data_IF_970598240311
#
_entry.id   IF_970598240311
#
_cell.length_a   1.000
_cell.length_b   1.000
_cell.length_c   1.000
_cell.angle_alpha   90.00
_cell.angle_beta   90.00
_cell.angle_gamma   90.00
#
_symmetry.space_group_name_H-M   'P 1'
#
loop_
_entity.id
_entity.type
_entity.pdbx_description
1 polymer ?
#
# COMPACT_ATOMS: atom_id res chain seq x y z
N UNK A 1 26.03 27.58 -38.25
CA UNK A 1 25.49 26.79 -37.20
C UNK A 1 25.95 25.29 -36.84
N UNK A 2 26.67 25.75 -36.19
CA UNK A 2 27.32 24.02 -35.52
C UNK A 2 26.54 23.40 -34.17
N UNK A 3 26.14 22.49 -35.06
CA UNK A 3 25.61 21.87 -34.18
C UNK A 3 26.73 20.77 -32.81
N UNK A 4 26.57 21.13 -31.70
CA UNK A 4 27.22 20.73 -30.74
C UNK A 4 26.54 18.90 -30.65
N UNK A 5 27.02 18.10 -30.60
CA UNK A 5 26.42 16.46 -30.02
C UNK A 5 26.21 17.22 -28.83
N UNK A 6 25.18 16.34 -27.88
CA UNK A 6 24.93 16.14 -26.83
C UNK A 6 25.85 15.04 -26.34
N UNK A 7 26.69 15.26 -25.45
CA UNK A 7 27.32 14.34 -24.90
C UNK A 7 27.03 13.65 -24.11
N UNK A 8 26.95 12.16 -24.18
CA UNK A 8 26.40 11.27 -23.43
C UNK A 8 26.86 11.73 -21.83
N UNK A 9 26.62 12.30 -20.92
CA UNK A 9 27.39 11.90 -19.58
C UNK A 9 27.34 10.74 -18.85
N UNK A 10 28.12 9.95 -19.22
CA UNK A 10 28.19 8.18 -18.29
C UNK A 10 29.03 8.96 -16.98
N UNK A 11 27.85 9.06 -16.34
CA UNK A 11 28.89 9.30 -14.91
C UNK A 11 30.15 8.78 -14.72
N UNK A 12 31.16 8.93 -14.45
CA UNK A 12 32.43 8.04 -14.26
C UNK A 12 32.06 7.45 -12.86
N UNK A 13 32.90 6.31 -12.50
CA UNK A 13 32.75 4.80 -11.62
C UNK A 13 32.62 5.36 -10.29
N UNK A 14 33.32 6.65 -9.93
CA UNK A 14 33.87 7.62 -8.45
C UNK A 14 32.63 7.81 -8.67
N UNK A 15 31.74 8.89 -9.28
CA UNK A 15 30.50 9.45 -8.95
C UNK A 15 29.56 8.42 -8.65
N UNK A 16 29.43 6.98 -8.78
CA UNK A 16 28.48 6.12 -8.58
C UNK A 16 28.87 5.72 -7.15
N UNK A 17 30.03 5.56 -6.21
CA UNK A 17 30.56 5.45 -5.24
C UNK A 17 29.95 6.24 -4.28
N UNK A 18 30.16 7.17 -4.54
CA UNK A 18 29.25 8.77 -4.09
C UNK A 18 27.74 8.98 -3.99
N UNK A 19 27.40 8.63 -5.42
CA UNK A 19 26.18 8.60 -5.02
C UNK A 19 25.31 7.85 -3.83
N UNK A 20 26.00 6.31 -3.82
CA UNK A 20 25.17 5.35 -3.16
C UNK A 20 24.41 5.36 -1.70
N UNK A 21 25.71 6.75 -1.09
CA UNK A 21 24.68 7.06 0.59
C UNK A 21 24.00 7.86 0.15
N UNK A 22 23.71 8.91 -0.71
CA UNK A 22 23.01 10.18 -0.75
C UNK A 22 21.59 9.33 -0.91
N UNK A 23 21.46 8.45 -1.34
CA UNK A 23 20.18 8.08 -1.82
C UNK A 23 19.68 7.16 -0.72
N UNK A 24 20.53 6.59 0.10
CA UNK A 24 20.23 5.67 1.90
C UNK A 24 19.62 6.97 2.72
N UNK A 25 19.87 8.49 2.75
CA UNK A 25 19.65 9.63 3.28
C UNK A 25 17.82 9.82 3.13
N UNK A 26 17.47 9.82 4.26
CA UNK A 26 15.88 10.30 4.19
C UNK A 26 15.75 11.79 3.87
N UNK A 27 14.53 12.21 3.71
CA UNK A 27 14.33 14.10 4.46
C UNK A 27 14.86 14.28 5.23
N UNK A 28 14.91 15.36 5.32
CA UNK A 28 14.90 16.62 6.31
C UNK A 28 13.56 16.74 6.53
N UNK A 29 13.35 16.91 8.36
CA UNK A 29 11.91 16.93 8.68
C UNK A 29 11.99 18.73 9.04
N UNK A 30 11.07 19.51 8.71
CA UNK A 30 10.73 20.47 8.93
C UNK A 30 10.48 20.75 10.68
N UNK A 31 10.57 21.58 11.38
CA UNK A 31 10.64 22.12 12.88
C UNK A 31 9.40 21.83 13.28
N UNK A 32 8.43 22.12 12.62
CA UNK A 32 6.95 21.81 13.57
C UNK A 32 6.66 20.35 13.56
N UNK A 33 7.50 19.21 12.90
CA UNK A 33 7.32 17.65 13.27
C UNK A 33 7.90 17.54 14.93
N UNK A 34 6.56 17.21 15.27
CA UNK A 34 7.28 16.16 16.44
C UNK A 34 7.99 14.94 16.56
N UNK A 35 9.48 15.06 17.54
CA UNK A 35 10.12 14.46 17.26
C UNK A 35 9.96 12.77 18.09
N UNK A 36 9.89 12.02 17.51
CA UNK A 36 9.74 10.99 18.45
C UNK A 36 10.31 9.55 17.67
N UNK A 37 10.92 8.82 18.49
CA UNK A 37 11.24 7.70 18.47
C UNK A 37 10.02 6.25 18.28
N UNK A 38 9.29 6.49 18.43
CA UNK A 38 7.76 5.87 18.79
C UNK A 38 6.65 6.60 18.26
N UNK A 39 5.39 5.50 17.08
CA UNK A 39 4.37 5.89 17.22
C UNK A 39 3.52 6.83 17.55
N UNK A 40 3.27 5.81 18.77
CA UNK A 40 2.67 6.39 20.04
C UNK A 40 2.47 7.48 20.12
N UNK A 41 3.82 8.37 20.07
CA UNK A 41 3.95 10.07 20.08
C UNK A 41 3.63 10.86 19.30
N UNK A 42 2.87 10.81 18.02
CA UNK A 42 1.95 10.97 17.02
C UNK A 42 0.98 12.17 17.46
N UNK A 43 0.94 13.33 17.28
CA UNK A 43 0.12 14.13 17.63
C UNK A 43 -1.41 14.06 16.55
N UNK A 44 -2.38 14.47 17.24
CA UNK A 44 -3.95 14.28 16.84
C UNK A 44 -4.39 15.64 16.06
N UNK A 45 -3.95 16.17 15.48
CA UNK A 45 -4.01 17.22 15.09
C UNK A 45 -5.36 17.70 14.75
N UNK A 46 -6.31 16.72 14.38
CA UNK A 46 -7.98 17.05 13.67
C UNK A 46 -8.44 15.37 14.11
N UNK A 47 -9.61 14.88 15.04
CA UNK A 47 -10.74 14.40 13.96
C UNK A 47 -11.97 14.76 13.45
N UNK A 48 -12.62 14.14 12.81
CA UNK A 48 -13.51 14.08 11.98
C UNK A 48 -14.78 13.15 12.05
N UNK A 49 -16.56 13.44 12.40
CA UNK A 49 -16.88 12.31 12.91
C UNK A 49 -16.96 11.91 14.09
N UNK A 50 -18.05 11.09 14.54
CA UNK A 50 -17.99 10.28 15.70
C UNK A 50 -17.44 9.20 16.04
N UNK A 51 -16.97 8.54 16.61
CA UNK A 51 -16.41 6.73 16.72
C UNK A 51 -17.81 6.33 17.04
N UNK A 52 -18.44 5.58 16.53
CA UNK A 52 -19.90 4.85 16.73
C UNK A 52 -19.52 3.42 17.67
N UNK A 53 -19.38 3.85 19.87
CA UNK A 53 -19.37 3.51 20.13
C UNK A 53 -19.72 2.25 19.76
N UNK A 54 -18.65 0.86 20.06
CA UNK A 54 -18.73 -0.29 20.00
C UNK A 54 -20.06 -1.05 21.06
N UNK A 55 -21.22 -1.33 20.77
CA UNK A 55 -21.84 -2.67 20.80
C UNK A 55 -20.78 -3.95 21.25
N UNK A 56 -20.75 -4.69 21.64
CA UNK A 56 -19.65 -5.99 22.31
C UNK A 56 -19.15 -6.62 21.00
N UNK A 57 -19.50 -6.55 20.24
CA UNK A 57 -19.24 -7.91 19.32
C UNK A 57 -19.48 -6.85 17.76
N UNK A 58 -18.52 -6.37 17.36
CA UNK A 58 -17.92 -5.95 16.05
C UNK A 58 -16.95 -6.94 16.00
N UNK A 59 -17.36 -7.39 14.60
CA UNK A 59 -16.17 -8.69 13.56
C UNK A 59 -14.94 -7.76 13.25
N UNK A 60 -14.04 -8.40 13.58
CA UNK A 60 -13.15 -7.72 12.47
C UNK A 60 -12.71 -7.80 11.40
N UNK A 61 -12.61 -6.53 10.41
CA UNK A 61 -12.68 -6.89 9.23
C UNK A 61 -12.63 -8.01 8.02
N UNK A 62 -11.69 -8.59 9.13
CA UNK A 62 -11.15 -10.66 8.18
C UNK A 62 -11.58 -11.21 8.86
N UNK A 63 -12.85 -11.22 9.36
CA UNK A 63 -13.81 -12.30 9.73
C UNK A 63 -15.23 -11.59 9.22
N UNK A 64 -14.97 -10.46 8.79
CA UNK A 64 -16.53 -10.21 8.04
C UNK A 64 -16.35 -10.65 6.67
N UNK A 65 -15.29 -10.44 6.51
CA UNK A 65 -14.72 -10.55 5.05
C UNK A 65 -14.88 -12.28 4.43
N UNK A 66 -14.44 -12.94 5.36
CA UNK A 66 -14.63 -14.45 5.57
C UNK A 66 -16.25 -15.02 5.32
N UNK A 67 -17.14 -14.40 6.52
CA UNK A 67 -18.33 -14.49 6.31
C UNK A 67 -19.37 -14.17 5.40
N UNK A 68 -18.72 -13.35 4.54
CA UNK A 68 -19.44 -12.30 3.82
C UNK A 68 -18.63 -13.23 1.95
N UNK A 69 -17.82 -14.56 2.37
CA UNK A 69 -17.74 -14.78 1.20
C UNK A 69 -16.65 -14.04 0.20
N UNK A 70 -16.92 -12.63 0.36
CA UNK A 70 -16.02 -11.68 -0.73
C UNK A 70 -14.31 -11.90 -0.95
N UNK A 71 -13.72 -12.63 0.16
CA UNK A 71 -12.23 -12.89 0.06
C UNK A 71 -11.82 -14.16 0.63
N UNK A 72 -10.97 -14.74 -0.37
CA UNK A 72 -10.18 -16.13 -0.04
C UNK A 72 -8.70 -16.08 0.20
N UNK A 73 -8.29 -16.70 1.25
CA UNK A 73 -7.14 -15.81 2.22
C UNK A 73 -6.04 -17.43 1.82
N UNK A 74 -6.54 -18.70 1.77
CA UNK A 74 -5.80 -19.46 1.84
C UNK A 74 -4.93 -20.21 0.21
N UNK A 75 -6.32 -19.92 -0.40
CA UNK A 75 -5.55 -19.95 -2.41
C UNK A 75 -4.53 -18.44 -2.26
N UNK A 76 -5.26 -17.99 -1.68
CA UNK A 76 -3.73 -16.34 -2.11
C UNK A 76 -3.01 -16.70 -1.79
N UNK A 77 -2.60 -17.12 -0.83
CA UNK A 77 -1.25 -17.46 0.23
C UNK A 77 -0.66 -18.81 -0.54
N UNK A 78 -1.50 -19.33 -1.00
CA UNK A 78 -0.47 -20.45 -1.95
C UNK A 78 0.02 -19.89 -3.00
N UNK A 79 -0.35 -19.09 -3.55
CA UNK A 79 0.38 -18.65 -5.04
C UNK A 79 1.07 -17.25 -4.50
N UNK A 80 1.03 -16.62 -3.58
CA UNK A 80 1.36 -15.39 -3.48
C UNK A 80 2.12 -14.92 -1.88
N UNK A 81 2.18 -16.33 -0.99
CA UNK A 81 2.97 -16.04 0.33
C UNK A 81 1.71 -15.44 1.07
N UNK A 82 2.31 -14.83 2.56
CA UNK A 82 1.37 -14.94 3.25
C UNK A 82 0.35 -13.83 3.31
N UNK A 83 0.85 -12.75 2.63
CA UNK A 83 -0.07 -11.81 2.08
C UNK A 83 -1.06 -11.58 1.56
N UNK A 84 -1.25 -12.55 0.15
CA UNK A 84 -2.04 -13.07 -0.98
C UNK A 84 -3.60 -13.03 -0.96
N UNK A 85 -4.23 -12.40 -1.59
CA UNK A 85 -6.10 -12.93 -1.42
C UNK A 85 -6.03 -12.67 -2.38
N UNK A 86 -7.76 -13.51 -2.58
CA UNK A 86 -8.30 -13.09 -3.55
C UNK A 86 -9.66 -12.83 -3.55
N UNK A 87 -9.77 -12.04 -4.36
CA UNK A 87 -11.23 -11.30 -4.23
C UNK A 87 -12.31 -11.42 -5.10
N UNK A 88 -13.53 -11.47 -4.28
CA UNK A 88 -15.01 -12.36 -5.29
C UNK A 88 -15.08 -10.83 -6.21
N UNK A 89 -15.14 -10.94 -7.43
CA UNK A 89 -15.56 -10.27 -8.29
C UNK A 89 -17.14 -9.19 -8.24
N UNK A 90 -17.84 -9.67 -7.02
CA UNK A 90 -19.50 -9.22 -6.47
C UNK A 90 -18.74 -8.13 -5.68
N UNK A 91 -17.73 -7.43 -5.16
CA UNK A 91 -17.30 -6.22 -4.79
C UNK A 91 -17.68 -5.24 -5.91
N UNK A 92 -17.36 -5.68 -6.98
CA UNK A 92 -17.14 -4.48 -8.14
C UNK A 92 -18.39 -4.33 -9.12
N UNK A 93 -19.24 -5.67 -9.26
CA UNK A 93 -20.08 -5.51 -9.54
C UNK A 93 -21.41 -5.49 -9.16
N UNK A 94 -22.86 -4.58 -9.62
CA UNK A 94 -23.54 -4.92 -8.63
C UNK A 94 -24.37 -5.65 -9.12
N UNK A 95 -25.21 -6.46 -8.56
CA UNK A 95 -26.04 -7.81 -8.68
C UNK A 95 -27.18 -7.87 -9.36
N UNK A 96 -27.06 -8.86 -10.49
CA UNK A 96 -27.51 -9.24 -11.31
C UNK A 96 -26.92 -8.94 -12.82
N UNK A 97 -25.30 -8.64 -12.79
CA UNK A 97 -24.47 -9.43 -13.83
C UNK A 97 -24.00 -10.48 -13.45
N UNK A 98 -23.51 -11.40 -14.44
CA UNK A 98 -22.67 -12.34 -14.53
C UNK A 98 -21.75 -12.54 -14.41
N UNK A 99 -21.51 -13.36 -12.83
CA UNK A 99 -20.17 -13.25 -12.60
C UNK A 99 -19.01 -14.41 -12.77
N UNK A 100 -19.58 -15.32 -13.50
CA UNK A 100 -18.88 -16.45 -14.33
C UNK A 100 -18.10 -15.73 -15.43
N UNK A 101 -18.28 -15.18 -16.29
CA UNK A 101 -17.85 -14.30 -17.16
C UNK A 101 -16.39 -13.23 -16.90
N UNK A 102 -16.35 -13.20 -15.88
CA UNK A 102 -14.91 -12.22 -15.41
C UNK A 102 -14.24 -13.11 -13.98
N UNK A 103 -12.65 -13.40 -14.59
CA UNK A 103 -11.61 -14.21 -13.73
C UNK A 103 -11.87 -13.54 -12.20
N UNK A 104 -11.54 -14.37 -11.44
CA UNK A 104 -11.34 -13.19 -9.62
C UNK A 104 -10.12 -12.74 -10.19
N UNK A 105 -10.06 -11.31 -9.37
CA UNK A 105 -8.94 -10.31 -9.85
C UNK A 105 -7.85 -11.04 -8.32
N UNK A 106 -6.44 -11.03 -8.80
CA UNK A 106 -5.82 -11.40 -7.49
C UNK A 106 -4.62 -9.63 -7.74
N UNK A 107 -4.79 -9.64 -5.92
CA UNK A 107 -3.93 -8.42 -5.57
C UNK A 107 -3.07 -8.83 -4.22
N UNK A 108 -2.12 -8.64 -4.79
CA UNK A 108 -0.60 -8.39 -4.04
C UNK A 108 -0.79 -7.68 -3.37
N UNK A 109 -0.84 -6.96 -1.79
CA UNK A 109 -0.43 -6.08 -0.74
C UNK A 109 0.69 -5.96 -0.66
#
# INVERSE_FOLDING_TARGET
MIHVPRQANTKPATQKGRNKPLEEIGNIVHDSVLFSDDDANNAVIRSWGEKQLQEPTIKNHVELVKLAEIAEFARGAEVAGSRGFYLDPTIFFPPGRDINSHPMYYFNA
#
